data_IF_936652711535
#
_entry.id   IF_936652711535
#
_cell.length_a   1.000
_cell.length_b   1.000
_cell.length_c   1.000
_cell.angle_alpha   90.00
_cell.angle_beta   90.00
_cell.angle_gamma   90.00
#
_symmetry.space_group_name_H-M   'P 1'
#
loop_
_entity.id
_entity.type
_entity.pdbx_description
1 polymer ?
#
# COMPACT_ATOMS: atom_id res chain seq x y z
N UNK A 1 -23.65 -3.27 -15.11
CA UNK A 1 -22.08 -3.51 -15.28
C UNK A 1 -21.23 -4.38 -14.79
N UNK A 2 -20.55 -5.25 -15.60
CA UNK A 2 -19.61 -6.22 -14.59
C UNK A 2 -18.94 -5.09 -13.57
N UNK A 3 -18.59 -6.13 -12.67
CA UNK A 3 -18.14 -5.46 -11.33
C UNK A 3 -16.95 -6.58 -11.17
N UNK A 4 -15.29 -6.50 -11.33
CA UNK A 4 -14.75 -7.66 -11.03
C UNK A 4 -14.14 -8.06 -9.56
N UNK A 5 -14.01 -9.17 -9.38
CA UNK A 5 -14.22 -9.60 -8.03
C UNK A 5 -12.84 -9.59 -7.08
N UNK A 6 -12.59 -9.21 -5.99
CA UNK A 6 -11.60 -9.30 -5.16
C UNK A 6 -11.37 -11.06 -4.95
N UNK A 7 -10.65 -11.73 -5.29
CA UNK A 7 -11.12 -13.05 -4.66
C UNK A 7 -9.80 -13.71 -3.71
N UNK A 8 -8.80 -13.25 -3.34
CA UNK A 8 -7.96 -13.38 -2.66
C UNK A 8 -6.85 -12.15 -2.58
N UNK A 9 -6.24 -12.07 -0.84
CA UNK A 9 -5.06 -11.27 -0.09
C UNK A 9 -4.07 -11.69 0.46
N UNK A 10 -3.17 -11.25 0.24
CA UNK A 10 -1.98 -11.83 1.16
C UNK A 10 -1.13 -10.18 1.55
N UNK A 11 -0.87 -10.20 2.89
CA UNK A 11 -0.23 -8.88 3.08
C UNK A 11 1.24 -9.72 3.87
N UNK A 12 2.10 -8.90 3.99
CA UNK A 12 3.28 -9.17 5.10
C UNK A 12 3.65 -7.92 5.29
N UNK A 13 3.61 -7.95 6.37
CA UNK A 13 4.49 -6.85 7.25
C UNK A 13 5.77 -7.68 8.29
N UNK A 14 7.06 -7.04 8.27
CA UNK A 14 8.12 -7.02 8.32
C UNK A 14 8.32 -7.08 9.98
N UNK A 15 9.28 -7.95 10.95
CA UNK A 15 9.58 -7.51 12.43
C UNK A 15 9.90 -6.10 12.50
N UNK A 16 8.83 -5.60 14.04
CA UNK A 16 9.17 -4.14 14.36
C UNK A 16 10.29 -4.00 14.97
N UNK A 17 11.27 -3.09 14.34
CA UNK A 17 12.16 -2.23 15.21
C UNK A 17 11.88 -0.94 15.95
N UNK A 18 12.78 -1.09 16.62
CA UNK A 18 12.38 0.72 17.68
C UNK A 18 13.64 1.07 17.31
N UNK A 19 13.38 2.51 16.16
CA UNK A 19 14.48 3.09 15.75
C UNK A 19 14.22 4.66 16.38
N UNK A 20 15.42 4.90 16.92
CA UNK A 20 15.79 6.18 17.40
C UNK A 20 15.41 7.16 16.40
N UNK A 21 15.24 8.51 16.54
CA UNK A 21 14.51 9.39 15.49
C UNK A 21 16.16 9.38 14.82
N UNK A 22 16.27 8.62 13.39
CA UNK A 22 16.74 8.62 12.41
C UNK A 22 16.94 10.21 11.82
N UNK A 23 18.44 10.47 12.06
CA UNK A 23 18.85 12.17 11.37
C UNK A 23 18.38 12.16 9.99
N UNK A 24 17.51 13.78 9.86
CA UNK A 24 16.84 13.74 8.96
C UNK A 24 18.30 14.70 8.12
N UNK A 25 17.59 13.51 6.76
CA UNK A 25 18.57 13.91 5.72
C UNK A 25 17.69 15.27 4.76
N UNK A 26 18.43 15.79 5.11
CA UNK A 26 17.70 17.00 4.30
C UNK A 26 17.37 16.83 2.70
N UNK A 27 16.45 17.17 1.86
CA UNK A 27 16.33 16.43 0.44
C UNK A 27 17.69 16.99 -0.45
N UNK A 28 18.35 18.42 -0.15
CA UNK A 28 19.60 18.79 -0.87
C UNK A 28 20.44 17.52 -0.64
N UNK A 29 21.08 16.66 0.21
CA UNK A 29 21.82 16.22 0.48
C UNK A 29 21.21 14.76 -0.10
N UNK A 30 20.77 14.26 -0.22
CA UNK A 30 19.79 12.99 -1.15
C UNK A 30 20.33 13.51 -2.82
N UNK A 31 19.77 15.00 -3.24
CA UNK A 31 19.57 14.67 -4.31
C UNK A 31 21.67 14.94 -4.72
N UNK A 32 22.55 15.28 -4.03
CA UNK A 32 23.97 15.72 -3.90
C UNK A 32 24.43 13.68 -4.09
N UNK A 33 23.58 12.89 -3.28
CA UNK A 33 24.20 11.42 -3.34
C UNK A 33 23.97 10.81 -4.46
N UNK A 34 22.95 11.16 -5.10
CA UNK A 34 22.13 10.58 -6.36
C UNK A 34 22.86 10.76 -7.53
N UNK A 35 23.81 12.10 -7.06
CA UNK A 35 24.36 12.55 -8.46
C UNK A 35 25.95 11.75 -8.69
N UNK A 36 25.73 10.75 -7.33
CA UNK A 36 27.57 9.82 -7.18
C UNK A 36 26.65 8.54 -7.67
N UNK A 37 26.41 8.36 -8.14
CA UNK A 37 25.87 6.30 -8.97
C UNK A 37 27.46 5.53 -8.08
N UNK A 38 28.80 5.86 -7.89
CA UNK A 38 29.44 5.21 -6.84
C UNK A 38 29.20 5.39 -5.63
N UNK A 39 28.72 6.07 -5.04
CA UNK A 39 28.50 6.23 -3.34
C UNK A 39 27.12 5.88 -3.32
N UNK A 40 25.95 5.91 -4.68
CA UNK A 40 25.35 4.85 -4.26
C UNK A 40 25.20 3.56 -4.52
N UNK A 41 26.11 2.85 -5.03
CA UNK A 41 26.53 1.69 -5.27
C UNK A 41 27.41 1.24 -4.09
N UNK A 42 28.23 1.80 -3.47
CA UNK A 42 28.90 1.20 -2.23
C UNK A 42 28.12 1.47 -1.24
N UNK A 43 26.95 2.58 -0.86
CA UNK A 43 25.94 2.11 0.01
C UNK A 43 24.90 1.23 -0.30
N UNK A 44 24.96 0.94 -1.29
CA UNK A 44 23.73 -0.45 -1.50
C UNK A 44 24.81 -1.72 -1.09
N UNK A 45 26.02 -1.65 -1.81
CA UNK A 45 26.89 -3.11 -1.03
C UNK A 45 27.22 -2.82 0.42
N UNK A 46 27.07 -2.14 1.03
CA UNK A 46 27.24 -2.33 2.33
C UNK A 46 26.00 -2.36 3.15
N UNK A 47 24.96 -1.95 2.14
CA UNK A 47 23.27 -2.52 2.71
C UNK A 47 23.14 -4.14 2.92
N UNK A 48 23.46 -5.02 2.10
CA UNK A 48 23.48 -6.56 1.87
C UNK A 48 24.40 -7.10 3.04
N UNK A 49 25.22 -5.79 3.96
CA UNK A 49 26.00 -6.36 5.20
C UNK A 49 25.13 -5.74 6.54
N UNK A 50 24.02 -4.85 6.24
CA UNK A 50 23.31 -3.76 7.12
C UNK A 50 22.88 -3.99 8.43
N UNK A 51 23.93 -4.04 9.70
CA UNK A 51 23.40 -3.81 10.74
C UNK A 51 22.76 -2.46 11.17
N UNK A 52 21.45 -2.65 11.45
CA UNK A 52 20.46 -0.88 11.43
C UNK A 52 20.67 -0.37 12.59
N UNK A 53 21.38 -0.73 13.45
CA UNK A 53 21.90 -0.21 14.87
C UNK A 53 23.69 0.24 14.57
N UNK A 54 24.29 -0.10 13.56
CA UNK A 54 25.59 1.16 13.36
C UNK A 54 25.14 2.10 12.02
N UNK A 55 23.95 2.30 11.74
CA UNK A 55 23.54 3.50 10.75
C UNK A 55 23.58 4.86 11.44
N UNK A 56 23.30 4.97 13.10
CA UNK A 56 22.36 5.83 13.34
C UNK A 56 23.60 6.96 13.68
N UNK A 57 24.18 6.57 13.76
CA UNK A 57 25.66 8.11 14.44
C UNK A 57 26.89 8.32 13.18
N UNK A 58 26.37 9.07 12.36
CA UNK A 58 27.87 9.73 12.07
C UNK A 58 27.51 11.28 11.70
N UNK A 59 27.19 12.60 12.53
CA UNK A 59 27.40 13.72 12.44
C UNK A 59 26.12 14.32 12.29
N UNK A 60 25.40 15.00 13.26
CA UNK A 60 24.73 16.03 14.21
C UNK A 60 25.06 16.29 14.99
N UNK A 61 25.07 17.24 15.52
CA UNK A 61 24.12 18.29 16.72
C UNK A 61 23.24 18.26 16.88
N UNK A 62 22.06 17.73 16.26
CA UNK A 62 20.31 18.54 16.26
C UNK A 62 20.41 17.62 17.50
N UNK A 63 19.29 18.08 18.54
CA UNK A 63 18.64 18.22 19.70
C UNK A 63 18.06 16.34 19.36
N UNK A 64 18.99 15.44 20.14
CA UNK A 64 17.92 14.35 20.35
C UNK A 64 16.41 14.65 21.01
N UNK A 65 15.36 14.05 19.81
CA UNK A 65 14.37 14.24 20.60
C UNK A 65 14.07 12.64 21.20
N UNK A 66 14.13 12.56 22.39
CA UNK A 66 13.51 10.96 23.03
C UNK A 66 12.39 10.36 22.17
N UNK A 67 12.60 10.38 21.43
CA UNK A 67 11.57 10.23 20.44
C UNK A 67 11.54 8.90 19.49
N UNK A 68 11.39 7.44 20.52
CA UNK A 68 11.79 6.10 19.52
C UNK A 68 10.36 6.05 18.73
N UNK A 69 10.39 4.85 17.51
CA UNK A 69 9.85 5.00 16.67
C UNK A 69 9.49 3.55 16.40
N UNK A 70 8.67 3.00 16.40
CA UNK A 70 8.33 1.46 16.07
C UNK A 70 8.21 1.00 14.50
N UNK A 71 8.87 0.78 14.14
CA UNK A 71 8.78 0.75 12.51
C UNK A 71 8.76 -0.41 11.94
N UNK A 72 8.32 -1.37 11.13
CA UNK A 72 8.68 -2.81 10.78
C UNK A 72 9.91 -2.72 9.41
N UNK A 73 10.78 -3.13 9.61
CA UNK A 73 11.71 -3.16 8.90
C UNK A 73 12.30 -4.70 8.17
N UNK A 74 12.37 -5.01 7.01
CA UNK A 74 12.87 -5.96 6.20
C UNK A 74 13.95 -6.08 6.37
N UNK A 75 14.98 -7.39 6.82
CA UNK A 75 16.32 -7.34 6.83
C UNK A 75 16.61 -8.46 5.66
N UNK A 76 16.26 -9.38 5.36
CA UNK A 76 16.37 -10.72 4.46
C UNK A 76 16.38 -10.45 3.20
N UNK A 77 15.56 -9.65 3.00
CA UNK A 77 14.95 -10.13 1.78
C UNK A 77 15.13 -8.42 0.51
N UNK A 78 15.42 -8.18 -0.49
CA UNK A 78 15.31 -6.90 -1.16
C UNK A 78 13.73 -6.60 -1.97
N UNK A 79 13.56 -5.39 -2.19
CA UNK A 79 12.05 -5.02 -2.16
C UNK A 79 11.35 -6.36 -3.61
N UNK A 80 12.26 -6.69 -4.37
CA UNK A 80 11.72 -7.97 -5.31
C UNK A 80 11.23 -9.29 -4.33
N UNK A 81 12.25 -9.52 -3.61
CA UNK A 81 11.82 -10.35 -2.43
C UNK A 81 10.63 -10.63 -1.56
N UNK A 82 10.18 -8.55 -1.16
CA UNK A 82 8.99 -8.45 -0.43
C UNK A 82 7.83 -9.02 -1.20
N UNK A 83 7.58 -7.93 -2.68
CA UNK A 83 6.95 -8.44 -3.95
C UNK A 83 6.35 -9.93 -3.87
N UNK A 84 7.36 -10.59 -4.54
CA UNK A 84 7.80 -12.44 -4.52
C UNK A 84 6.90 -13.17 -3.13
N UNK A 85 7.07 -12.75 -2.03
CA UNK A 85 6.62 -13.41 -1.39
C UNK A 85 5.42 -13.25 -0.97
N UNK A 86 4.33 -12.44 -1.17
CA UNK A 86 3.25 -12.08 -0.96
C UNK A 86 2.29 -12.89 -2.67
N UNK A 87 3.41 -12.37 -3.67
CA UNK A 87 2.53 -13.12 -5.03
C UNK A 87 2.57 -14.46 -5.10
N UNK A 88 3.43 -15.55 -4.75
CA UNK A 88 3.80 -16.76 -4.18
C UNK A 88 2.71 -17.21 -3.42
N UNK A 89 2.60 -16.55 -2.09
CA UNK A 89 1.41 -16.73 -1.32
C UNK A 89 -0.07 -16.70 -1.66
N UNK A 90 -0.34 -15.71 -2.79
CA UNK A 90 -1.34 -16.08 -3.80
C UNK A 90 -1.59 -16.81 -4.59
N UNK A 91 -0.39 -17.21 -5.45
CA UNK A 91 -0.41 -18.25 -6.39
C UNK A 91 -0.22 -19.94 -5.51
N UNK A 92 0.06 -19.74 -4.28
CA UNK A 92 0.26 -21.18 -3.74
C UNK A 92 -1.34 -21.45 -3.07
N UNK A 93 -2.14 -20.27 -2.63
CA UNK A 93 -3.68 -20.49 -2.59
C UNK A 93 -4.81 -20.73 -3.48
N UNK A 94 -4.15 -20.22 -4.84
CA UNK A 94 -5.26 -21.05 -5.99
C UNK A 94 -5.19 -22.63 -6.19
N UNK A 95 -6.33 -22.94 -6.61
CA UNK A 95 -6.41 -24.23 -7.17
C UNK A 95 -5.28 -24.54 -8.39
N UNK A 96 -5.19 -25.32 -8.73
CA UNK A 96 -3.94 -25.81 -9.81
C UNK A 96 -4.77 -25.85 -11.27
N UNK A 97 -6.09 -26.42 -11.39
CA UNK A 97 -7.14 -25.44 -12.44
C UNK A 97 -7.53 -24.23 -12.77
N UNK A 98 -7.47 -23.25 -11.82
CA UNK A 98 -7.13 -21.64 -11.95
C UNK A 98 -6.96 -21.39 -12.90
N UNK A 99 -7.68 -20.25 -13.64
CA UNK A 99 -6.76 -19.56 -14.87
C UNK A 99 -5.66 -19.05 -14.57
N UNK A 100 -4.87 -19.05 -15.55
CA UNK A 100 -3.27 -18.25 -15.05
C UNK A 100 -3.67 -16.45 -14.95
N UNK A 101 -2.69 -15.81 -14.28
CA UNK A 101 -2.37 -14.80 -13.99
C UNK A 101 -2.18 -13.65 -15.46
N UNK A 102 -3.25 -12.65 -16.03
CA UNK A 102 -2.95 -12.36 -17.31
C UNK A 102 -2.08 -11.02 -17.01
N UNK A 103 -2.22 -10.11 -15.81
CA UNK A 103 -1.90 -8.89 -15.98
C UNK A 103 -1.33 -8.86 -14.53
N UNK A 104 0.13 -8.30 -14.56
CA UNK A 104 0.32 -8.26 -13.28
C UNK A 104 0.72 -6.82 -13.09
N UNK A 105 0.23 -6.14 -11.75
CA UNK A 105 0.61 -4.57 -11.67
C UNK A 105 0.82 -4.79 -10.37
N UNK A 106 2.45 -3.98 -10.63
CA UNK A 106 3.59 -3.73 -9.25
C UNK A 106 3.14 -2.13 -8.86
N UNK A 107 2.98 -2.18 -7.89
CA UNK A 107 2.75 -0.49 -6.88
C UNK A 107 4.09 -0.18 -5.92
N UNK A 108 4.22 0.81 -6.12
CA UNK A 108 5.83 1.02 -5.50
C UNK A 108 5.87 2.46 -5.29
N UNK A 109 7.27 2.74 -4.51
CA UNK A 109 7.30 4.39 -4.23
C UNK A 109 8.73 4.22 -3.83
N UNK A 110 9.27 3.12 -3.33
CA UNK A 110 10.84 3.12 -3.02
C UNK A 110 11.60 2.27 -4.24
N UNK A 111 12.46 2.58 -4.89
CA UNK A 111 13.19 2.32 -5.39
C UNK A 111 13.88 0.83 -5.40
N UNK A 112 13.59 0.44 -6.63
CA UNK A 112 13.77 -0.98 -6.83
C UNK A 112 15.48 -1.05 -7.30
N UNK A 113 16.06 -2.41 -6.19
CA UNK A 113 17.16 -2.01 -6.25
C UNK A 113 18.13 -3.47 -7.12
N UNK A 114 17.58 -3.54 -8.40
CA UNK A 114 17.86 -4.06 -9.42
C UNK A 114 18.12 -3.46 -10.23
N UNK A 115 19.16 -3.07 -10.93
CA UNK A 115 19.04 -2.24 -12.03
C UNK A 115 18.90 -3.50 -13.25
N UNK A 116 19.14 -4.61 -13.34
CA UNK A 116 19.48 -5.39 -14.52
C UNK A 116 17.59 -6.06 -14.74
N UNK A 117 16.72 -5.89 -13.59
CA UNK A 117 15.88 -6.56 -13.78
C UNK A 117 14.57 -5.72 -12.97
N UNK A 118 13.77 -5.08 -13.68
CA UNK A 118 12.41 -4.53 -12.56
C UNK A 118 11.71 -6.10 -11.27
N UNK A 119 11.24 -5.08 -10.59
CA UNK A 119 10.36 -6.50 -9.85
C UNK A 119 9.06 -7.01 -10.81
N UNK A 120 8.48 -6.21 -11.35
CA UNK A 120 7.63 -6.56 -11.86
C UNK A 120 7.71 -7.80 -13.16
N UNK A 121 8.92 -6.86 -14.03
CA UNK A 121 9.28 -8.71 -14.82
C UNK A 121 9.85 -9.72 -14.08
N UNK A 122 10.17 -9.36 -12.41
CA UNK A 122 10.74 -11.00 -11.89
C UNK A 122 8.91 -11.74 -11.16
N UNK A 123 8.06 -10.48 -10.93
CA UNK A 123 6.72 -11.25 -10.82
C UNK A 123 6.48 -11.99 -11.95
N UNK A 124 6.11 -11.38 -13.02
CA UNK A 124 6.01 -12.09 -14.62
C UNK A 124 6.54 -13.87 -14.47
N UNK A 125 8.03 -13.38 -14.33
CA UNK A 125 8.85 -15.22 -14.19
C UNK A 125 8.08 -15.84 -12.98
N UNK A 126 7.77 -15.50 -12.22
CA UNK A 126 7.24 -16.80 -10.92
C UNK A 126 5.93 -16.96 -11.27
N UNK A 127 5.05 -16.13 -12.23
CA UNK A 127 3.58 -16.37 -12.76
C UNK A 127 3.88 -17.60 -13.67
N UNK A 128 5.01 -17.73 -14.25
CA UNK A 128 5.24 -19.60 -14.94
C UNK A 128 5.10 -19.11 -16.15
N UNK A 129 4.09 -17.81 -16.84
CA UNK A 129 3.51 -18.13 -18.15
C UNK A 129 3.96 -16.50 -18.55
N UNK A 130 3.94 -16.33 -19.92
CA UNK A 130 3.63 -14.84 -20.96
C UNK A 130 2.50 -14.33 -19.90
N UNK A 131 2.65 -12.93 -19.16
CA UNK A 131 2.22 -12.36 -18.80
C UNK A 131 2.44 -10.82 -19.22
N UNK A 132 1.69 -10.02 -19.02
CA UNK A 132 1.56 -8.36 -19.49
C UNK A 132 1.91 -8.13 -17.68
N UNK A 133 3.26 -7.28 -17.47
CA UNK A 133 3.63 -6.87 -16.45
C UNK A 133 4.12 -5.44 -16.10
N UNK A 134 3.74 -4.77 -15.53
CA UNK A 134 4.19 -2.99 -15.47
C UNK A 134 4.21 -2.26 -13.98
N UNK A 135 4.73 -1.69 -13.97
CA UNK A 135 4.68 -0.40 -12.42
C UNK A 135 4.06 0.54 -12.82
N UNK A 136 3.37 0.51 -11.27
CA UNK A 136 2.25 2.11 -10.67
C UNK A 136 2.75 2.65 -10.10
N UNK A 137 4.17 3.93 -10.13
CA UNK A 137 4.61 4.28 -8.82
C UNK A 137 4.36 5.36 -8.75
N UNK A 138 5.19 6.25 -7.75
CA UNK A 138 5.59 7.47 -7.33
C UNK A 138 4.55 8.45 -7.09
N UNK A 139 3.19 7.22 -6.55
CA UNK A 139 2.01 8.08 -5.98
C UNK A 139 1.22 7.46 -4.68
N UNK A 140 2.86 6.95 -3.56
CA UNK A 140 2.96 6.10 -2.49
C UNK A 140 1.19 5.13 -2.34
N UNK A 141 0.54 5.35 -1.51
CA UNK A 141 -0.87 4.35 -0.93
C UNK A 141 -1.73 4.57 -2.14
N UNK A 142 -1.47 5.81 -2.91
CA UNK A 142 -2.36 5.69 -4.04
C UNK A 142 -2.40 5.33 -5.13
N UNK A 143 -1.16 4.97 -5.44
CA UNK A 143 -0.87 3.57 -6.57
C UNK A 143 -1.58 2.10 -6.24
N UNK A 144 -1.98 2.08 -5.54
CA UNK A 144 -2.81 0.88 -5.11
C UNK A 144 -4.18 1.24 -5.66
N UNK A 145 -5.15 2.46 -5.51
CA UNK A 145 -6.25 2.79 -5.97
C UNK A 145 -5.91 2.94 -7.50
N UNK A 146 -4.73 3.64 -7.65
CA UNK A 146 -4.77 3.66 -9.64
C UNK A 146 -4.78 2.44 -10.46
N UNK A 147 -3.89 1.16 -9.34
CA UNK A 147 -4.06 -0.14 -10.21
C UNK A 147 -4.88 -0.98 -10.05
N UNK A 148 -6.39 -0.71 -8.80
CA UNK A 148 -7.43 -1.12 -8.52
C UNK A 148 -8.28 -0.09 -9.98
N UNK A 149 -8.00 0.76 -10.05
CA UNK A 149 -8.70 1.30 -11.16
C UNK A 149 -8.26 0.61 -12.92
N UNK A 150 -7.19 1.10 -12.91
CA UNK A 150 -6.46 0.05 -14.30
C UNK A 150 -7.26 -0.97 -14.27
N UNK A 151 -7.17 -1.74 -12.96
CA UNK A 151 -7.65 -3.41 -13.29
C UNK A 151 -8.94 -3.70 -13.41
N UNK A 152 -10.10 -3.12 -13.33
CA UNK A 152 -11.08 -2.85 -13.29
C UNK A 152 -11.67 -2.27 -14.92
N UNK A 153 -11.03 -1.56 -15.21
CA UNK A 153 -11.17 -1.08 -16.53
C UNK A 153 -10.68 -1.73 -18.09
N UNK A 154 -9.60 -2.26 -17.57
CA UNK A 154 -9.02 -3.57 -18.28
C UNK A 154 -9.81 -5.07 -17.66
N UNK A 155 -10.34 -5.15 -16.67
CA UNK A 155 -11.15 -6.31 -17.11
C UNK A 155 -12.03 -6.09 -17.51
N UNK A 156 -13.25 -4.82 -17.62
CA UNK A 156 -14.24 -4.31 -18.57
C UNK A 156 -13.98 -4.36 -20.10
N UNK A 157 -13.10 -3.80 -20.77
CA UNK A 157 -12.76 -3.33 -22.33
C UNK A 157 -12.37 -4.64 -22.50
N UNK A 158 -10.85 -5.41 -22.42
CA UNK A 158 -10.50 -6.32 -22.33
C UNK A 158 -11.12 -7.80 -22.63
N UNK A 159 -11.70 -8.30 -23.59
CA UNK A 159 -12.27 -9.70 -23.16
C UNK A 159 -11.63 -10.83 -22.90
N UNK A 160 -10.27 -11.09 -23.42
CA UNK A 160 -9.29 -12.11 -22.96
C UNK A 160 -8.27 -11.96 -21.65
N UNK A 161 -9.08 -10.96 -21.22
CA UNK A 161 -8.10 -10.12 -19.55
C UNK A 161 -9.55 -11.13 -18.43
N UNK A 162 -9.20 -11.88 -17.89
CA UNK A 162 -9.91 -12.35 -16.74
C UNK A 162 -9.52 -12.64 -15.41
N UNK A 163 -7.84 -12.10 -14.99
CA UNK A 163 -7.31 -12.13 -14.06
C UNK A 163 -6.32 -11.40 -13.64
N UNK A 164 -6.13 -10.42 -13.07
CA UNK A 164 -5.37 -9.14 -12.40
C UNK A 164 -4.62 -9.38 -10.93
N UNK A 165 -3.54 -9.74 -11.25
CA UNK A 165 -3.10 -9.39 -10.04
C UNK A 165 -2.15 -8.33 -9.47
N UNK A 166 -2.46 -7.48 -8.35
CA UNK A 166 -1.61 -5.94 -7.97
C UNK A 166 -0.80 -6.90 -6.55
N UNK A 167 0.31 -6.33 -6.92
CA UNK A 167 1.39 -6.28 -5.63
C UNK A 167 1.58 -5.51 -5.45
N UNK A 168 1.83 -4.79 -4.20
CA UNK A 168 2.38 -3.78 -3.43
C UNK A 168 3.15 -3.72 -2.69
N UNK A 169 4.75 -3.42 -2.93
CA UNK A 169 5.58 -3.66 -2.06
C UNK A 169 6.58 -1.94 -1.51
N UNK A 170 7.40 -1.73 -0.45
CA UNK A 170 7.68 -0.91 0.20
C UNK A 170 9.17 -1.64 0.56
N UNK A 171 10.30 -0.99 0.17
CA UNK A 171 11.65 -1.20 1.06
C UNK A 171 12.38 0.18 1.37
N UNK A 172 12.19 0.56 2.08
CA UNK A 172 13.07 2.08 2.27
C UNK A 172 14.66 1.42 2.99
N UNK A 173 15.58 1.83 1.68
CA UNK A 173 16.86 1.58 2.10
C UNK A 173 17.93 2.85 1.88
N UNK A 174 18.91 2.87 2.44
CA UNK A 174 19.84 4.18 2.18
C UNK A 174 19.84 3.85 0.70
N UNK A 175 20.18 5.58 0.40
CA UNK A 175 20.56 6.61 1.04
C UNK A 175 19.02 7.27 1.45
N UNK A 176 17.71 6.72 1.09
CA UNK A 176 16.69 7.29 1.35
C UNK A 176 16.35 6.89 2.90
N UNK A 177 15.92 8.12 3.40
CA UNK A 177 15.52 8.27 4.90
C UNK A 177 13.98 7.85 5.06
N UNK A 178 13.91 6.97 6.23
CA UNK A 178 12.56 6.28 6.02
C UNK A 178 11.66 7.86 7.64
N UNK A 179 12.63 8.44 8.00
CA UNK A 179 11.87 9.47 8.53
C UNK A 179 11.86 10.85 7.38
N UNK A 180 10.63 11.24 7.61
CA UNK A 180 10.09 12.28 6.68
C UNK A 180 10.04 14.12 7.60
N UNK A 181 10.20 14.84 6.85
CA UNK A 181 10.11 15.91 7.64
C UNK A 181 8.47 16.26 8.15
N UNK A 182 7.39 15.74 7.36
CA UNK A 182 6.44 15.76 8.10
C UNK A 182 5.76 14.49 7.78
N UNK A 183 4.59 13.89 9.00
CA UNK A 183 3.87 12.54 8.87
C UNK A 183 4.34 11.52 9.67
N UNK A 184 4.22 10.27 9.57
CA UNK A 184 4.58 9.07 10.29
C UNK A 184 5.97 8.24 9.41
N UNK A 185 6.98 8.07 10.23
CA UNK A 185 8.18 7.17 9.55
C UNK A 185 7.46 6.24 8.08
N UNK A 186 8.17 5.58 7.34
CA UNK A 186 8.30 4.74 6.35
C UNK A 186 8.88 3.29 6.51
N UNK A 187 7.46 2.45 6.58
CA UNK A 187 7.43 1.07 6.98
C UNK A 187 8.13 0.78 6.03
N UNK A 188 8.51 -0.48 5.98
CA UNK A 188 8.90 -2.05 4.94
C UNK A 188 6.95 -2.83 5.01
N UNK A 189 6.57 -2.92 3.47
CA UNK A 189 5.87 -4.08 3.43
C UNK A 189 5.37 -4.46 2.21
N UNK A 190 5.08 -5.22 2.50
CA UNK A 190 4.30 -5.97 0.65
C UNK A 190 2.89 -6.78 1.42
N UNK A 191 1.69 -6.97 0.26
CA UNK A 191 0.63 -7.07 -0.11
C UNK A 191 0.32 -7.22 -1.00
N UNK A 192 -0.34 -8.08 -1.49
CA UNK A 192 -0.92 -8.34 -2.88
C UNK A 192 -2.77 -8.74 -3.01
N UNK A 193 -3.60 -8.49 -4.13
CA UNK A 193 -4.61 -8.84 -4.17
C UNK A 193 -4.94 -9.39 -5.65
N UNK A 194 -5.94 -10.13 -5.51
CA UNK A 194 -6.21 -10.78 -6.79
C UNK A 194 -7.85 -10.60 -7.41
N UNK A 195 -7.73 -9.79 -8.11
CA UNK A 195 -8.74 -9.36 -9.07
C UNK A 195 -9.03 -10.66 -10.14
N UNK A 196 -10.73 -10.88 -10.21
CA UNK A 196 -10.95 -11.98 -11.61
C UNK A 196 -12.18 -11.59 -11.89
N UNK A 197 -12.74 -11.72 -13.51
CA UNK A 197 -13.66 -11.18 -14.28
C UNK A 197 -15.16 -12.20 -13.18
N UNK A 198 -15.99 -11.96 -13.09
CA UNK A 198 -16.96 -12.30 -11.73
C UNK A 198 -17.65 -13.50 -13.49
N UNK A 199 -17.88 -14.79 -12.26
CA UNK A 199 -18.41 -16.31 -12.96
C UNK A 199 -19.64 -16.36 -11.82
N UNK A 200 -20.43 -17.16 -11.72
CA UNK A 200 -21.50 -17.38 -11.09
C UNK A 200 -20.66 -18.32 -10.05
N UNK A 201 -19.62 -18.93 -9.72
CA UNK A 201 -18.87 -19.41 -8.63
C UNK A 201 -18.35 -18.88 -8.14
N UNK A 202 -17.87 -17.22 -8.10
CA UNK A 202 -16.81 -16.38 -7.86
C UNK A 202 -16.77 -15.85 -7.01
N UNK A 203 -16.29 -16.27 -5.39
CA UNK A 203 -16.36 -15.81 -4.43
C UNK A 203 -15.55 -14.44 -4.35
N UNK A 204 -16.06 -13.46 -3.23
CA UNK A 204 -15.26 -12.44 -2.51
C UNK A 204 -15.74 -11.17 -2.49
N UNK A 205 -15.37 -9.77 -2.59
CA UNK A 205 -15.67 -8.56 -2.75
C UNK A 205 -15.77 -8.25 -4.26
N UNK A 206 -16.89 -7.94 -4.51
CA UNK A 206 -16.94 -6.78 -5.63
C UNK A 206 -16.11 -5.31 -5.56
N UNK A 207 -14.99 -5.42 -6.48
CA UNK A 207 -14.69 -3.50 -6.70
C UNK A 207 -16.06 -2.93 -7.66
N UNK A 208 -16.69 -2.00 -6.72
CA UNK A 208 -17.27 -1.28 -7.42
C UNK A 208 -17.05 -0.08 -7.74
N UNK A 209 -16.42 0.56 -7.55
CA UNK A 209 -15.71 1.51 -8.24
C UNK A 209 -14.00 1.92 -7.90
N UNK A 210 -13.69 3.05 -8.39
CA UNK A 210 -11.75 2.77 -7.62
C UNK A 210 -11.26 4.26 -8.43
N UNK A 211 -11.01 5.02 -7.15
CA UNK A 211 -10.47 6.84 -7.60
C UNK A 211 -9.48 7.18 -6.86
N UNK A 212 -8.65 7.78 -7.76
CA UNK A 212 -7.72 8.90 -7.32
C UNK A 212 -7.27 10.15 -7.65
N UNK A 213 -7.03 11.07 -7.03
CA UNK A 213 -6.65 12.47 -7.40
C UNK A 213 -5.27 12.70 -6.94
N UNK A 214 -5.03 14.03 -7.31
CA UNK A 214 -3.24 14.87 -7.23
C UNK A 214 -4.21 16.16 -6.63
N UNK A 215 -3.83 16.36 -5.33
CA UNK A 215 -4.05 17.97 -4.56
C UNK A 215 -2.93 18.29 -4.51
N UNK A 216 -2.57 19.70 -5.45
CA UNK A 216 -1.41 20.23 -5.31
C UNK A 216 -0.91 20.65 -3.69
N UNK A 217 0.10 20.53 -3.03
CA UNK A 217 0.07 21.06 -1.76
C UNK A 217 0.42 22.55 -1.73
N UNK A 218 -0.41 22.92 -0.99
CA UNK A 218 0.02 24.55 -1.02
C UNK A 218 0.90 25.17 -0.57
N UNK A 219 1.74 25.40 -1.18
CA UNK A 219 3.14 25.83 -0.97
C UNK A 219 2.93 27.35 -0.08
N UNK A 220 1.86 28.21 -0.11
CA UNK A 220 1.21 29.33 0.46
C UNK A 220 1.70 29.58 1.85
N UNK A 221 2.71 29.86 2.30
CA UNK A 221 2.57 30.39 3.67
C UNK A 221 2.71 29.26 5.02
N UNK A 222 3.78 29.34 5.44
CA UNK A 222 3.96 28.76 6.61
C UNK A 222 5.36 27.81 6.94
N UNK A 223 6.27 28.06 7.82
CA UNK A 223 7.46 27.36 7.42
C UNK A 223 7.49 25.96 8.80
N UNK A 224 6.25 26.31 9.92
CA UNK A 224 5.62 25.60 10.69
C UNK A 224 4.73 25.22 11.24
N UNK A 225 3.58 25.18 10.23
CA UNK A 225 2.51 23.98 10.76
C UNK A 225 2.65 22.72 10.06
N UNK A 226 2.81 21.93 11.54
CA UNK A 226 3.00 20.90 11.87
C UNK A 226 1.87 19.69 10.59
N UNK A 227 2.58 18.48 10.90
CA UNK A 227 2.18 17.64 9.81
C UNK A 227 0.32 17.23 9.60
N UNK A 228 -0.10 18.02 9.63
CA UNK A 228 -1.53 17.84 9.31
C UNK A 228 -1.72 17.35 7.80
N UNK A 229 -2.49 16.01 7.27
CA UNK A 229 -2.88 15.76 6.06
C UNK A 229 -3.90 17.69 6.17
N UNK A 230 -3.22 17.94 4.67
CA UNK A 230 -3.31 19.46 3.82
C UNK A 230 -5.47 19.76 3.88
N UNK A 231 -5.59 20.57 4.74
CA UNK A 231 -7.24 20.54 4.37
C UNK A 231 -7.65 20.35 3.17
N UNK A 232 -7.18 20.60 1.74
CA UNK A 232 -7.55 20.06 0.89
C UNK A 232 -6.80 18.49 0.09
N UNK A 233 -6.54 17.68 0.73
CA UNK A 233 -6.45 16.72 0.63
C UNK A 233 -7.75 15.61 1.16
N UNK A 234 -7.96 16.05 2.65
CA UNK A 234 -8.95 15.94 3.13
C UNK A 234 -10.40 16.22 2.30
N UNK A 235 -10.32 17.21 2.20
CA UNK A 235 -11.53 17.98 1.41
C UNK A 235 -11.85 17.07 -0.21
N UNK A 236 -10.90 16.75 -0.58
CA UNK A 236 -10.68 15.80 -1.95
C UNK A 236 -11.07 14.85 -1.43
N UNK A 237 -10.80 14.06 -0.43
CA UNK A 237 -11.22 12.61 -0.16
C UNK A 237 -12.85 12.80 0.09
N UNK A 238 -13.38 13.77 1.05
CA UNK A 238 -14.48 13.97 1.23
C UNK A 238 -15.80 13.88 -0.17
N UNK A 239 -15.00 14.70 -0.91
CA UNK A 239 -15.56 14.93 -2.20
C UNK A 239 -15.91 13.86 -3.17
N UNK A 240 -14.64 13.01 -2.88
CA UNK A 240 -14.68 11.62 -3.53
C UNK A 240 -15.34 10.85 -3.22
N UNK A 241 -15.30 10.53 -1.94
CA UNK A 241 -15.96 9.46 -1.43
C UNK A 241 -17.95 9.95 -1.60
N UNK A 242 -18.10 10.93 -1.68
CA UNK A 242 -19.45 11.63 -1.18
C UNK A 242 -20.41 11.38 -3.05
N UNK A 243 -19.08 11.55 -3.98
CA UNK A 243 -19.31 11.63 -5.43
C UNK A 243 -19.48 9.79 -5.71
N UNK A 244 -18.87 9.18 -5.16
CA UNK A 244 -18.85 7.83 -5.20
C UNK A 244 -20.24 7.19 -4.06
N UNK A 245 -20.09 7.55 -3.43
CA UNK A 245 -21.43 6.78 -2.68
C UNK A 245 -22.62 7.48 -3.45
N UNK A 246 -22.72 8.80 -4.15
CA UNK A 246 -23.82 9.10 -4.96
C UNK A 246 -24.03 9.14 -6.33
N UNK A 247 -22.82 8.47 -6.85
CA UNK A 247 -22.91 7.53 -8.13
C UNK A 247 -23.31 6.45 -8.09
N UNK A 248 -23.48 5.31 -7.35
CA UNK A 248 -23.83 4.10 -6.84
C UNK A 248 -24.81 3.72 -6.13
N UNK A 249 -25.63 5.16 -5.72
CA UNK A 249 -26.86 5.22 -4.66
C UNK A 249 -26.98 3.94 -3.61
N UNK A 250 -25.73 4.25 -2.70
CA UNK A 250 -24.95 4.13 -1.39
C UNK A 250 -25.20 5.01 -0.39
N UNK A 251 -25.92 4.03 0.72
CA UNK A 251 -26.04 5.54 1.59
C UNK A 251 -24.99 5.76 2.97
N UNK A 252 -24.01 6.59 3.30
CA UNK A 252 -23.23 6.36 4.25
C UNK A 252 -23.19 5.50 5.70
N UNK A 253 -24.54 5.14 6.00
CA UNK A 253 -24.82 4.02 7.04
C UNK A 253 -24.84 2.84 6.87
N UNK A 254 -24.78 2.58 5.44
CA UNK A 254 -24.43 1.18 4.63
C UNK A 254 -22.86 1.10 4.32
N UNK A 255 -21.78 1.78 4.92
CA UNK A 255 -20.72 1.36 4.41
C UNK A 255 -19.50 1.66 5.89
N UNK A 256 -18.66 0.52 6.03
CA UNK A 256 -18.02 1.00 6.78
C UNK A 256 -16.42 1.51 5.95
N UNK A 257 -15.92 2.55 6.73
CA UNK A 257 -14.41 3.13 6.02
C UNK A 257 -13.25 2.23 6.83
N UNK A 258 -12.40 1.85 6.01
CA UNK A 258 -10.87 1.64 6.49
C UNK A 258 -10.01 2.64 5.75
N UNK A 259 -9.16 2.79 6.60
CA UNK A 259 -8.11 3.81 6.70
C UNK A 259 -6.78 3.98 7.49
N UNK A 260 -5.85 4.73 6.90
CA UNK A 260 -4.79 4.79 7.95
C UNK A 260 -5.57 5.37 9.45
N UNK A 261 -4.44 4.87 10.21
CA UNK A 261 -4.63 5.35 11.79
C UNK A 261 -4.22 6.86 11.47
N UNK A 262 -5.27 7.68 11.92
CA UNK A 262 -5.15 9.42 11.85
C UNK A 262 -4.90 10.25 12.80
N UNK A 263 -4.58 11.29 13.33
CA UNK A 263 -4.89 11.81 14.46
C UNK A 263 -6.48 11.44 14.47
N UNK A 264 -6.63 11.71 16.26
CA UNK A 264 -7.94 11.20 16.37
C UNK A 264 -9.03 12.72 16.18
N UNK A 265 -8.31 13.78 15.45
CA UNK A 265 -9.04 14.85 15.53
C UNK A 265 -9.96 14.51 13.84
N UNK A 266 -8.62 14.36 13.05
CA UNK A 266 -9.04 14.10 11.76
C UNK A 266 -10.33 12.69 11.60
N UNK A 267 -9.93 12.00 12.28
CA UNK A 267 -11.06 10.20 12.32
C UNK A 267 -12.51 10.95 12.44
N UNK A 268 -12.09 11.32 13.91
CA UNK A 268 -13.59 12.16 14.28
C UNK A 268 -14.46 13.25 13.51
N UNK A 269 -13.54 13.95 12.26
CA UNK A 269 -13.90 14.77 11.60
C UNK A 269 -14.50 14.39 10.18
N UNK A 270 -13.72 13.20 9.78
CA UNK A 270 -14.20 12.32 8.67
C UNK A 270 -15.79 11.63 9.34
N UNK A 271 -15.69 10.64 10.50
CA UNK A 271 -16.96 10.09 11.02
C UNK A 271 -18.39 11.10 10.88
N UNK A 272 -17.67 12.55 11.58
CA UNK A 272 -18.97 13.22 11.21
C UNK A 272 -19.29 13.74 9.96
N UNK A 273 -18.55 14.04 9.17
CA UNK A 273 -18.81 14.55 8.05
C UNK A 273 -19.29 13.81 6.79
N UNK A 274 -18.84 12.44 6.99
CA UNK A 274 -19.49 11.22 6.11
C UNK A 274 -20.54 10.75 7.15
N UNK A 275 -20.66 10.80 7.85
CA UNK A 275 -21.58 10.07 8.61
C UNK A 275 -21.42 8.42 8.79
N UNK A 276 -20.43 7.97 8.13
CA UNK A 276 -19.81 6.72 7.81
C UNK A 276 -18.64 5.89 9.15
N UNK A 277 -19.53 4.93 9.66
CA UNK A 277 -18.61 4.28 10.64
C UNK A 277 -16.88 3.43 10.18
N UNK A 278 -15.96 3.94 10.69
CA UNK A 278 -14.79 3.97 10.68
C UNK A 278 -13.66 3.30 11.48
N UNK A 279 -13.43 1.68 10.70
CA UNK A 279 -12.23 0.71 11.30
C UNK A 279 -11.55 1.33 11.18
N UNK A 280 -10.39 1.51 12.38
CA UNK A 280 -9.06 1.76 12.12
C UNK A 280 -8.69 0.75 13.10
N UNK A 281 -7.13 0.28 11.83
CA UNK A 281 -6.51 -0.74 12.12
C UNK A 281 -5.76 -0.85 13.39
N UNK A 282 -5.71 -1.38 14.40
CA UNK A 282 -5.02 -1.23 15.30
C UNK A 282 -2.80 -1.71 14.88
N UNK A 283 -2.69 -0.76 14.50
CA UNK A 283 -1.03 -1.47 14.40
C UNK A 283 -0.33 -1.60 15.84
N UNK A 284 0.87 -2.46 15.33
CA UNK A 284 1.62 -2.18 16.61
C UNK A 284 3.15 -1.53 15.81
N UNK A 285 2.83 -1.00 15.41
CA UNK A 285 4.00 0.05 14.49
C UNK A 285 3.02 1.83 14.43
N UNK A 286 4.49 2.56 14.10
CA UNK A 286 3.95 3.87 14.17
C UNK A 286 3.99 4.17 12.19
N UNK A 287 4.76 3.64 12.27
CA UNK A 287 5.45 3.68 10.39
C UNK A 287 3.71 3.62 9.41
N UNK A 288 4.00 4.54 8.18
CA UNK A 288 3.63 4.37 6.96
C UNK A 288 3.73 3.68 5.85
N UNK A 289 2.88 2.79 5.58
CA UNK A 289 3.86 1.10 4.62
C UNK A 289 3.32 1.83 3.60
N UNK A 290 3.34 3.10 2.50
CA UNK A 290 3.11 3.47 1.22
C UNK A 290 1.94 2.24 0.26
N UNK A 291 2.57 1.93 -0.59
CA UNK A 291 1.43 1.28 -1.12
C UNK A 291 1.21 0.01 -0.85
N UNK A 292 1.79 -0.92 -0.03
CA UNK A 292 1.22 -1.78 0.22
C UNK A 292 -0.19 -1.46 1.48
N UNK A 293 -0.20 0.12 2.12
CA UNK A 293 -1.14 0.45 3.48
C UNK A 293 -2.34 0.17 3.24
N UNK A 294 -3.26 0.07 1.61
CA UNK A 294 -4.38 -0.10 1.45
C UNK A 294 -4.70 -1.61 1.63
N UNK A 295 -4.14 -2.56 1.03
CA UNK A 295 -4.13 -3.86 0.89
C UNK A 295 -4.01 -4.51 1.77
N UNK A 296 -3.01 -4.39 2.80
CA UNK A 296 -2.80 -4.68 4.21
C UNK A 296 -3.74 -4.40 5.00
N UNK A 297 -4.18 -2.96 5.27
CA UNK A 297 -5.37 -2.72 5.99
C UNK A 297 -6.50 -3.08 5.36
N UNK A 298 -6.97 -3.91 4.23
CA UNK A 298 -8.24 -4.75 3.89
C UNK A 298 -7.92 -6.06 4.86
N UNK A 299 -6.81 -6.76 4.67
CA UNK A 299 -6.12 -7.79 4.72
C UNK A 299 -6.42 -7.99 6.47
N UNK A 300 -5.88 -7.29 7.06
CA UNK A 300 -6.26 -6.94 8.41
C UNK A 300 -7.39 -6.95 9.51
N UNK A 301 -8.44 -6.33 8.30
CA UNK A 301 -9.41 -5.73 9.03
C UNK A 301 -10.37 -7.46 8.67
N UNK A 302 -9.98 -8.07 7.75
CA UNK A 302 -10.42 -9.55 7.08
C UNK A 302 -10.03 -10.47 8.13
N UNK A 303 -9.07 -10.36 8.58
CA UNK A 303 -8.08 -11.45 9.68
C UNK A 303 -8.92 -11.38 10.82
N UNK A 304 -8.97 -10.04 11.27
CA UNK A 304 -9.20 -9.66 12.79
C UNK A 304 -11.03 -9.82 12.65
N UNK A 305 -11.85 -10.61 11.37
CA UNK A 305 -13.18 -10.47 11.36
C UNK A 305 -14.00 -9.33 11.79
N UNK A 306 -12.74 -8.02 11.35
CA UNK A 306 -13.62 -6.89 11.96
C UNK A 306 -14.94 -6.37 10.88
N UNK A 307 -15.07 -7.01 9.48
CA UNK A 307 -15.92 -6.27 8.46
C UNK A 307 -17.19 -6.87 9.39
N UNK A 308 -17.72 -5.46 9.92
CA UNK A 308 -19.40 -5.65 9.89
C UNK A 308 -20.07 -6.53 8.79
N UNK A 309 -21.15 -6.64 8.86
CA UNK A 309 -22.28 -7.01 8.03
C UNK A 309 -22.93 -6.08 7.06
N UNK A 310 -22.24 -4.95 6.93
CA UNK A 310 -22.59 -3.60 6.37
C UNK A 310 -22.29 -4.10 5.18
N UNK A 311 -23.15 -3.48 3.88
CA UNK A 311 -23.51 -3.82 2.64
C UNK A 311 -21.81 -3.31 1.89
N UNK A 312 -21.25 -2.43 1.77
CA UNK A 312 -19.76 -1.80 1.46
C UNK A 312 -19.07 -1.60 2.25
N UNK A 313 -17.98 -1.40 1.89
CA UNK A 313 -16.30 -1.13 2.84
C UNK A 313 -15.81 -0.29 1.18
N UNK A 314 -15.35 1.19 2.36
CA UNK A 314 -14.68 2.19 1.84
C UNK A 314 -13.44 1.87 2.22
N UNK A 315 -12.17 1.43 1.30
CA UNK A 315 -10.80 1.65 1.22
C UNK A 315 -10.19 2.92 1.49
N UNK A 316 -9.80 3.41 1.89
CA UNK A 316 -9.03 4.51 1.78
C UNK A 316 -7.54 5.38 2.11
N UNK A 317 -7.09 5.99 1.18
CA UNK A 317 -5.48 6.64 2.21
C UNK A 317 -5.10 8.04 1.20
N UNK A 318 -4.79 8.76 2.24
CA UNK A 318 -4.05 9.88 2.24
C UNK A 318 -2.07 9.59 1.82
N UNK A 319 -2.25 9.51 0.18
CA UNK A 319 -0.44 9.32 -0.27
C UNK A 319 0.45 10.89 0.55
N UNK A 320 1.11 10.64 0.19
CA UNK A 320 2.45 11.70 0.20
C UNK A 320 2.23 12.57 -0.81
N UNK A 321 2.60 13.33 -1.20
CA UNK A 321 2.86 14.56 -2.26
C UNK A 321 1.73 15.07 -2.83
N UNK A 322 0.76 15.44 -1.69
CA UNK A 322 -0.50 15.52 -2.30
C UNK A 322 -1.53 14.37 -3.08
N UNK A 323 -1.38 13.49 -3.08
CA UNK A 323 -2.40 11.89 -4.01
C UNK A 323 -2.78 11.81 -3.09
N UNK A 324 -4.52 11.11 -3.11
CA UNK A 324 -5.76 10.39 -2.38
C UNK A 324 -6.06 9.28 -3.11
N UNK A 325 -6.68 8.79 -2.74
CA UNK A 325 -7.23 7.71 -3.01
C UNK A 325 -8.56 6.89 -2.22
N UNK A 326 -9.33 6.52 -3.05
CA UNK A 326 -10.55 5.42 -2.40
C UNK A 326 -10.70 3.96 -3.50
N UNK A 327 -11.03 3.45 -2.45
CA UNK A 327 -12.06 2.33 -3.70
C UNK A 327 -13.32 1.94 -2.85
N UNK A 328 -14.25 1.42 -3.79
CA UNK A 328 -15.52 0.56 -3.04
C UNK A 328 -15.55 -0.35 -3.42
N UNK A 329 -16.13 -1.19 -2.08
CA UNK A 329 -15.94 -2.67 -2.11
C UNK A 329 -17.80 -2.92 -1.68
N UNK A 330 -18.21 -3.31 -2.53
CA UNK A 330 -19.74 -4.61 -2.38
C UNK A 330 -19.05 -5.34 -1.45
N UNK A 331 -19.23 -5.60 -0.44
CA UNK A 331 -18.85 -6.79 0.73
C UNK A 331 -19.79 -7.67 1.52
N UNK A 332 -21.06 -7.37 0.85
CA UNK A 332 -22.48 -8.00 1.13
C UNK A 332 -22.45 -9.82 1.18
N UNK A 333 -22.33 -10.06 2.54
CA UNK A 333 -21.77 -11.72 2.30
C UNK A 333 -22.87 -12.69 1.54
N UNK A 334 -23.83 -12.54 1.17
CA UNK A 334 -24.17 -13.87 0.07
C UNK A 334 -22.88 -13.65 -1.26
N UNK A 335 -22.28 -12.92 -1.20
CA UNK A 335 -20.66 -13.19 -2.59
C UNK A 335 -19.69 -13.41 -1.85
N UNK A 336 -19.87 -14.18 -0.43
CA UNK A 336 -18.61 -15.04 0.25
C UNK A 336 -17.61 -13.15 0.51
N UNK A 337 -16.71 -14.17 1.18
CA UNK A 337 -15.15 -13.41 1.58
C UNK A 337 -13.94 -14.26 0.53
N UNK A 338 -13.40 -12.73 0.64
CA UNK A 338 -11.78 -13.06 -0.52
C UNK A 338 -11.39 -14.33 0.44
N UNK A 339 -10.54 -14.88 -0.16
CA UNK A 339 -9.63 -15.42 0.16
C UNK A 339 -8.32 -15.47 1.01
N UNK A 340 -8.09 -15.23 2.47
CA UNK A 340 -6.60 -14.51 3.00
C UNK A 340 -5.94 -15.65 2.74
N UNK A 341 -5.05 -15.03 2.22
CA UNK A 341 -3.75 -16.48 1.68
C UNK A 341 -2.84 -15.85 2.93
N UNK A 342 -2.31 -17.23 3.75
CA UNK A 342 -1.30 -17.19 4.72
C UNK A 342 0.15 -17.50 4.16
N UNK A 343 0.95 -16.52 4.34
CA UNK A 343 2.23 -16.89 3.93
C UNK A 343 3.02 -17.92 4.87
N UNK A 344 3.21 -19.03 4.10
CA UNK A 344 3.91 -20.55 4.97
C UNK A 344 5.36 -19.33 5.78
N UNK A 345 5.26 -19.95 6.96
CA UNK A 345 6.30 -19.54 7.87
C UNK A 345 7.97 -19.52 7.16
N UNK A 346 8.29 -18.21 6.97
CA UNK A 346 9.50 -18.26 6.00
C UNK A 346 11.33 -18.57 7.07
N UNK A 347 10.11 -18.83 8.50
CA UNK A 347 11.46 -18.83 9.27
C UNK A 347 12.19 -20.11 9.20
N UNK A 348 11.84 -21.01 8.44
CA UNK A 348 12.42 -22.41 8.56
C UNK A 348 13.14 -22.65 7.27
N UNK A 349 13.54 -21.87 6.24
CA UNK A 349 13.43 -22.19 4.94
C UNK A 349 14.92 -21.50 4.20
N UNK A 350 15.70 -20.81 5.14
CA UNK A 350 16.69 -20.28 4.92
C UNK A 350 18.41 -20.71 5.53
#
# INVERSE_FOLDING_TARGET
MMQPVITALSAYVPPIKVLNDPPKIEDANVMATLNGWDAWIASWRATCAFDPATTACANSEARQSDRSWRIPVECDVDLSGLAVRVAQTIFASRHSTAAPVDIIMFCHSSVDQHISTTTAGRLANIAGRSCFSFSVSQQYSASAFTALRLAQDLLIAEPHVHTVLIVAAEKWAPPFSRCRKLGPPLGDAAAALLLERPTATTRGFRLVDAHTCHCPISTRGAPHRHAHPDFDQLHALLQMTDTLLAKHAILPGEVTAIGPALEPALERTLRQWLGIATLTPRYPHDAHLGAAAPIEQLADALEARALPSQRAVLIWDIGLYGYVGCALLDAHTAHGTPTLARAPDWSTRW
#
